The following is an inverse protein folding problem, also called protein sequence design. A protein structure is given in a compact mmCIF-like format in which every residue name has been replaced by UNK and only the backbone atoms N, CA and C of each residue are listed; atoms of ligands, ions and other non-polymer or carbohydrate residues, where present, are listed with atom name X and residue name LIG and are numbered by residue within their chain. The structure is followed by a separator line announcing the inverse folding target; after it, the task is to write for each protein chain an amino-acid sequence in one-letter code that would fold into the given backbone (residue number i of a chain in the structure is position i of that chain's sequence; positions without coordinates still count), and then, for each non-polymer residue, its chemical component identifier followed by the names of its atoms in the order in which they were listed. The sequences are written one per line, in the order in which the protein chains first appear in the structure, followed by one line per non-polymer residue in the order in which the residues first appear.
data_IF_990015358485
#
_entry.id   IF_990015358485
#
_cell.length_a   1.000
_cell.length_b   1.000
_cell.length_c   1.000
_cell.angle_alpha   90.00
_cell.angle_beta   90.00
_cell.angle_gamma   90.00
#
_symmetry.space_group_name_H-M   'P 1'
#
loop_
_entity.id
_entity.type
_entity.pdbx_description
1 polymer ?
#
# COMPACT_ATOMS: atom_id res chain seq x y z
N UNK A 1 28.05 -37.28 -44.30
CA UNK A 1 28.46 -35.41 -44.00
C UNK A 1 27.94 -35.25 -42.52
N UNK A 2 28.42 -35.30 -41.75
CA UNK A 2 29.83 -34.21 -41.11
C UNK A 2 28.70 -32.90 -40.75
N UNK A 3 29.12 -32.50 -39.30
CA UNK A 3 29.57 -31.43 -39.00
C UNK A 3 29.18 -31.88 -37.09
N UNK A 4 29.95 -32.19 -36.26
CA UNK A 4 30.77 -31.56 -35.58
C UNK A 4 30.30 -29.91 -34.99
N UNK A 5 30.30 -30.09 -33.79
CA UNK A 5 31.06 -28.85 -32.89
C UNK A 5 30.66 -29.29 -31.21
N UNK A 6 32.08 -30.02 -31.09
CA UNK A 6 32.87 -29.59 -29.94
C UNK A 6 32.49 -28.52 -28.50
N UNK A 7 33.23 -29.25 -27.57
CA UNK A 7 32.86 -28.45 -26.15
C UNK A 7 34.81 -27.41 -26.34
N UNK A 8 34.13 -26.60 -25.86
CA UNK A 8 35.28 -25.71 -24.96
C UNK A 8 34.56 -24.88 -23.88
N UNK A 9 34.87 -24.66 -22.73
CA UNK A 9 36.16 -24.70 -21.93
C UNK A 9 36.76 -23.54 -21.78
N UNK A 10 36.63 -22.85 -20.24
CA UNK A 10 37.57 -21.97 -19.49
C UNK A 10 36.91 -20.76 -19.50
N UNK A 11 37.27 -19.89 -18.26
CA UNK A 11 37.75 -18.77 -18.10
C UNK A 11 36.52 -17.75 -17.61
N UNK A 12 36.43 -17.81 -15.95
CA UNK A 12 36.99 -16.82 -15.02
C UNK A 12 36.88 -15.23 -15.75
N UNK A 13 35.65 -14.64 -15.13
CA UNK A 13 35.81 -12.66 -15.13
C UNK A 13 35.38 -12.64 -13.63
N UNK A 14 36.78 -12.30 -12.62
CA UNK A 14 36.56 -11.59 -11.23
C UNK A 14 35.52 -10.09 -11.12
N UNK A 15 35.17 -10.01 -10.54
CA UNK A 15 34.43 -8.50 -10.28
C UNK A 15 35.37 -7.95 -9.17
N UNK A 16 36.12 -6.84 -9.66
CA UNK A 16 36.52 -6.00 -8.18
C UNK A 16 34.99 -5.52 -7.26
N UNK A 17 35.66 -6.08 -5.95
CA UNK A 17 34.60 -5.49 -4.85
C UNK A 17 36.17 -4.90 -3.89
N UNK A 18 35.62 -3.86 -3.91
CA UNK A 18 36.36 -3.05 -3.15
C UNK A 18 35.83 -1.92 -2.51
N UNK A 19 34.94 -1.63 -1.56
CA UNK A 19 35.37 -0.68 -0.54
C UNK A 19 34.31 -1.02 0.74
N UNK A 20 35.49 -0.97 1.68
CA UNK A 20 34.81 -0.90 3.31
C UNK A 20 33.65 -1.00 4.06
N UNK A 21 33.50 -2.61 4.85
CA UNK A 21 33.65 -2.95 5.90
C UNK A 21 33.27 -1.89 6.99
N UNK A 22 32.60 -1.77 8.08
CA UNK A 22 32.64 -0.58 9.14
C UNK A 22 31.86 -2.31 9.90
N UNK A 23 32.65 -3.13 10.69
CA UNK A 23 32.11 -3.90 12.05
C UNK A 23 32.68 -3.25 13.07
N UNK A 24 31.92 -3.07 13.96
CA UNK A 24 32.83 -2.42 15.23
C UNK A 24 32.09 -3.18 16.81
N UNK A 25 31.93 -4.00 17.41
CA UNK A 25 31.35 -4.56 18.53
C UNK A 25 30.94 -3.66 18.90
N UNK A 26 30.14 -4.46 20.24
CA UNK A 26 29.64 -4.01 21.39
C UNK A 26 30.84 -3.24 22.21
N UNK A 27 30.91 -2.39 22.79
CA UNK A 27 31.22 -1.92 24.56
C UNK A 27 30.44 -1.50 25.36
N UNK A 28 30.18 -2.58 26.17
CA UNK A 28 30.08 -2.06 27.99
C UNK A 28 30.84 -0.97 28.02
N UNK A 29 30.25 0.49 28.80
CA UNK A 29 31.39 1.24 29.70
C UNK A 29 30.06 1.39 30.59
N UNK A 30 30.73 1.45 32.15
CA UNK A 30 30.30 1.66 33.05
C UNK A 30 30.44 3.49 33.62
N UNK A 31 29.52 3.88 34.21
CA UNK A 31 29.76 4.92 34.98
C UNK A 31 31.43 5.19 35.39
N UNK A 32 32.10 6.31 35.19
CA UNK A 32 32.33 7.03 35.81
C UNK A 32 32.71 8.42 35.30
N UNK A 33 32.35 9.59 36.32
CA UNK A 33 33.06 10.96 36.80
C UNK A 33 34.16 11.39 35.91
N UNK A 34 34.43 12.18 35.03
CA UNK A 34 36.16 12.79 35.07
C UNK A 34 35.87 14.42 34.83
N UNK A 35 36.52 15.02 35.86
CA UNK A 35 36.50 16.25 35.74
C UNK A 35 37.44 17.09 35.13
N UNK A 36 37.21 17.89 34.03
CA UNK A 36 38.17 18.71 33.13
C UNK A 36 38.91 20.13 33.83
N UNK A 37 40.21 19.84 33.95
CA UNK A 37 40.68 21.15 33.96
C UNK A 37 41.50 21.95 33.07
N UNK A 38 40.32 22.67 32.93
CA UNK A 38 41.16 23.87 31.30
C UNK A 38 42.72 24.11 31.70
N UNK A 39 42.85 24.31 30.68
CA UNK A 39 44.15 24.63 30.09
C UNK A 39 44.39 25.69 29.48
N UNK A 40 44.55 26.65 29.54
CA UNK A 40 45.20 28.05 29.04
C UNK A 40 45.61 27.29 27.34
N UNK A 41 45.04 27.89 26.46
CA UNK A 41 45.31 28.02 25.08
C UNK A 41 45.78 29.28 24.75
N UNK A 42 47.36 29.72 24.51
CA UNK A 42 47.96 31.23 24.47
C UNK A 42 48.33 31.14 22.88
N UNK A 43 47.19 32.18 22.05
CA UNK A 43 47.57 32.28 20.54
C UNK A 43 48.13 33.77 20.47
N UNK A 44 49.21 33.88 19.99
CA UNK A 44 49.73 35.46 19.96
C UNK A 44 48.82 36.22 18.58
N UNK A 45 48.64 37.24 18.58
CA UNK A 45 48.73 38.29 17.56
C UNK A 45 47.47 38.50 16.75
N UNK A 46 47.01 39.37 17.23
CA UNK A 46 45.70 40.21 16.34
C UNK A 46 45.65 42.03 17.36
N UNK A 47 46.79 42.60 17.07
CA UNK A 47 46.32 43.88 17.28
C UNK A 47 45.53 45.04 16.92
N UNK A 48 44.50 45.56 17.55
CA UNK A 48 43.85 46.83 17.45
C UNK A 48 42.60 47.20 18.37
N UNK A 49 43.48 48.28 19.22
CA UNK A 49 42.63 49.22 20.17
C UNK A 49 41.12 48.90 20.18
N UNK A 50 40.24 48.65 21.78
CA UNK A 50 38.90 49.17 21.42
C UNK A 50 38.99 50.42 22.10
N UNK A 51 38.00 51.35 22.17
CA UNK A 51 38.18 52.75 22.35
C UNK A 51 37.45 52.82 23.43
N UNK A 52 37.54 53.68 24.43
CA UNK A 52 37.28 54.19 25.69
C UNK A 52 35.62 53.61 25.80
N UNK A 53 35.18 52.98 26.27
CA UNK A 53 33.42 52.80 26.44
C UNK A 53 33.87 53.55 28.34
N UNK A 54 33.37 54.74 27.90
CA UNK A 54 32.63 55.31 29.30
C UNK A 54 31.67 54.51 29.86
N UNK A 55 31.99 53.78 31.27
CA UNK A 55 31.29 53.43 32.15
C UNK A 55 30.61 54.84 32.79
N UNK A 56 28.99 55.07 32.81
CA UNK A 56 28.48 55.55 33.45
C UNK A 56 27.97 54.98 34.54
N UNK A 57 28.12 55.29 35.76
CA UNK A 57 28.02 54.53 37.10
C UNK A 57 26.28 55.13 37.07
N UNK A 58 25.65 54.14 37.07
CA UNK A 58 24.31 54.48 37.64
C UNK A 58 24.05 54.42 39.10
N UNK A 59 23.01 55.58 40.33
CA UNK A 59 22.99 55.72 41.10
C UNK A 59 22.59 54.48 41.87
N UNK A 60 23.21 53.48 42.87
CA UNK A 60 22.38 52.64 43.57
C UNK A 60 20.97 53.17 44.30
N UNK A 61 20.22 52.84 44.06
CA UNK A 61 18.72 52.83 44.11
C UNK A 61 18.37 51.75 45.59
N UNK A 62 19.21 52.21 46.55
CA UNK A 62 18.64 51.91 48.32
C UNK A 62 16.73 52.68 47.95
N UNK A 63 16.20 51.09 48.67
CA UNK A 63 14.58 52.36 49.47
C UNK A 63 13.45 50.70 48.03
N UNK A 64 13.06 50.13 49.05
CA UNK A 64 11.48 49.43 47.94
C UNK A 64 11.94 47.98 47.92
N UNK A 65 11.97 47.25 49.27
CA UNK A 65 11.50 46.05 49.72
C UNK A 65 10.17 45.97 49.60
N UNK A 66 9.30 45.19 48.59
CA UNK A 66 8.31 44.16 48.62
C UNK A 66 7.34 44.38 47.38
N UNK A 67 7.62 45.43 46.20
CA UNK A 67 6.46 45.20 45.18
C UNK A 67 6.62 44.79 43.85
N UNK A 68 7.98 44.49 43.67
CA UNK A 68 8.70 44.29 42.27
C UNK A 68 8.62 42.34 41.87
N UNK A 69 7.69 41.83 42.46
CA UNK A 69 7.91 40.36 42.53
C UNK A 69 6.54 39.59 41.50
N UNK A 70 5.83 40.78 41.35
CA UNK A 70 4.49 40.41 40.77
C UNK A 70 4.46 40.72 39.12
N UNK A 71 5.48 41.15 38.78
CA UNK A 71 5.58 41.47 37.32
C UNK A 71 6.14 40.69 36.17
N UNK A 72 7.22 40.09 36.95
CA UNK A 72 8.11 38.82 36.18
C UNK A 72 7.30 37.57 36.59
N UNK A 73 6.41 37.24 37.19
CA UNK A 73 5.43 35.98 37.27
C UNK A 73 4.81 35.70 36.02
N UNK A 74 3.93 36.64 35.02
CA UNK A 74 3.42 37.07 34.45
C UNK A 74 3.80 36.35 33.32
N UNK A 75 5.16 36.71 32.93
CA UNK A 75 5.56 36.66 31.37
C UNK A 75 6.23 35.36 31.72
N UNK A 76 6.48 34.39 32.58
CA UNK A 76 6.51 32.72 32.17
C UNK A 76 5.65 31.97 32.63
N UNK A 77 4.36 32.46 32.65
CA UNK A 77 3.00 31.53 32.42
C UNK A 77 2.41 31.71 30.71
N UNK A 78 3.20 32.45 30.05
CA UNK A 78 2.57 32.62 28.67
C UNK A 78 2.80 31.72 27.85
N UNK A 79 4.29 31.05 28.32
CA UNK A 79 5.58 30.56 27.45
C UNK A 79 5.79 29.17 27.39
N UNK A 80 4.76 28.53 28.37
CA UNK A 80 4.39 27.28 27.96
C UNK A 80 3.41 26.57 27.08
N UNK A 81 2.34 27.46 26.86
CA UNK A 81 1.26 26.96 25.55
C UNK A 81 1.84 25.94 24.39
N UNK A 82 2.92 26.27 23.91
CA UNK A 82 3.49 26.05 22.82
C UNK A 82 4.19 24.69 22.47
N UNK A 83 4.21 24.36 23.37
CA UNK A 83 5.10 22.49 23.38
C UNK A 83 4.53 21.50 23.36
N UNK A 84 3.10 21.25 23.17
CA UNK A 84 2.27 20.65 22.90
C UNK A 84 2.05 20.02 21.52
N UNK A 85 3.17 19.65 20.61
CA UNK A 85 3.08 19.18 19.38
C UNK A 85 1.64 17.94 19.37
N UNK A 86 0.70 18.25 18.60
CA UNK A 86 -0.13 17.86 18.58
C UNK A 86 0.11 16.24 17.98
N UNK A 87 -0.69 15.37 18.10
CA UNK A 87 -0.64 13.81 17.81
C UNK A 87 -2.05 13.53 16.62
N UNK A 88 -1.62 13.52 15.82
CA UNK A 88 -2.81 12.84 14.58
C UNK A 88 -3.25 11.63 14.73
N UNK A 89 -4.35 11.52 14.36
CA UNK A 89 -5.19 10.11 14.54
C UNK A 89 -6.23 9.89 13.74
N UNK A 90 -5.59 8.87 12.71
CA UNK A 90 -6.59 8.39 11.89
C UNK A 90 -7.90 7.48 11.79
N UNK A 91 -8.82 7.87 11.20
CA UNK A 91 -9.98 6.92 11.83
C UNK A 91 -10.41 6.21 10.26
N UNK A 92 -10.64 5.64 9.59
CA UNK A 92 -11.70 4.92 8.72
C UNK A 92 -12.98 4.98 9.20
N UNK A 93 -14.22 5.85 8.38
CA UNK A 93 -15.19 5.99 8.83
C UNK A 93 -16.05 4.72 8.46
N UNK A 94 -15.84 4.28 6.84
CA UNK A 94 -16.48 2.77 6.48
C UNK A 94 -15.07 2.52 5.87
N UNK A 95 -14.34 1.00 6.24
CA UNK A 95 -13.15 0.95 5.96
C UNK A 95 -13.82 -0.25 4.41
N UNK A 96 -14.65 -0.72 4.86
CA UNK A 96 -15.66 -1.83 4.06
C UNK A 96 -16.91 -1.33 2.93
N UNK A 97 -16.55 -1.46 2.28
CA UNK A 97 -17.43 -1.10 0.67
C UNK A 97 -17.85 -2.77 0.11
N UNK A 98 -19.03 -2.86 0.47
CA UNK A 98 -19.80 -4.20 -0.02
C UNK A 98 -20.31 -3.62 -1.31
N UNK A 99 -19.80 -3.98 -2.75
CA UNK A 99 -21.16 -3.89 -4.06
C UNK A 99 -21.63 -4.76 -4.40
N UNK A 100 -22.26 -5.57 -3.48
CA UNK A 100 -22.83 -6.87 -3.83
C UNK A 100 -22.52 -8.10 -5.06
N UNK A 101 -23.21 -7.86 -5.49
CA UNK A 101 -23.18 -8.53 -6.92
C UNK A 101 -23.07 -7.70 -8.34
N UNK A 102 -22.16 -7.70 -9.17
CA UNK A 102 -21.46 -6.84 -10.25
C UNK A 102 -21.66 -7.74 -11.27
N UNK A 103 -21.78 -6.94 -12.58
CA UNK A 103 -21.56 -7.82 -13.60
C UNK A 103 -19.75 -7.72 -14.07
N UNK A 104 -19.65 -8.71 -14.42
CA UNK A 104 -18.17 -8.89 -15.41
C UNK A 104 -17.96 -7.41 -16.30
N UNK A 105 -16.47 -6.94 -16.05
CA UNK A 105 -16.52 -5.86 -16.40
C UNK A 105 -17.08 -4.27 -16.39
N UNK A 106 -17.64 -4.06 -15.27
CA UNK A 106 -18.25 -2.80 -14.27
C UNK A 106 -16.77 -2.66 -13.47
N UNK A 107 -16.91 -1.34 -13.52
CA UNK A 107 -16.03 -0.57 -12.81
C UNK A 107 -16.57 -0.11 -11.06
N UNK A 108 -16.31 -0.55 -10.01
CA UNK A 108 -16.70 -0.47 -9.03
C UNK A 108 -15.92 0.79 -8.31
N UNK A 109 -16.70 1.93 -8.24
CA UNK A 109 -16.17 3.44 -7.86
C UNK A 109 -16.55 3.27 -6.60
N UNK A 110 -15.46 3.77 -5.58
CA UNK A 110 -15.85 4.02 -4.11
C UNK A 110 -14.57 4.95 -3.68
N UNK A 111 -15.30 6.24 -2.86
CA UNK A 111 -14.48 6.94 -1.55
C UNK A 111 -14.80 6.97 -0.62
N UNK A 112 -13.57 6.58 0.17
CA UNK A 112 -13.09 5.62 1.76
C UNK A 112 -12.74 7.05 1.71
N UNK A 113 -13.27 7.11 3.24
CA UNK A 113 -13.28 8.34 4.04
C UNK A 113 -12.48 8.68 5.05
N UNK A 114 -11.43 9.22 5.49
CA UNK A 114 -10.77 9.37 6.40
C UNK A 114 -10.31 10.34 7.45
N UNK A 115 -10.75 9.91 8.39
CA UNK A 115 -10.90 10.95 9.70
C UNK A 115 -10.08 11.50 10.30
N UNK A 116 -9.18 12.64 10.47
CA UNK A 116 -8.78 12.95 11.47
C UNK A 116 -9.08 13.26 12.74
N UNK A 117 -9.15 12.83 13.55
CA UNK A 117 -9.66 12.79 15.05
C UNK A 117 -8.62 12.91 16.44
N UNK A 118 -7.31 13.55 15.51
CA UNK A 118 -6.02 14.13 16.27
C UNK A 118 -6.07 15.75 16.68
N UNK A 119 -4.96 16.29 17.04
CA UNK A 119 -4.98 17.75 16.98
C UNK A 119 -3.82 18.15 16.55
N UNK A 120 -3.07 17.34 15.81
CA UNK A 120 -2.01 17.41 14.56
C UNK A 120 -2.34 17.37 13.19
N UNK A 121 -2.13 17.80 12.23
CA UNK A 121 -2.21 17.08 10.76
C UNK A 121 -1.79 15.97 10.52
N UNK A 122 -2.68 15.28 9.94
CA UNK A 122 -2.61 14.11 9.82
C UNK A 122 -2.32 13.76 8.31
N UNK A 123 -0.92 13.54 7.66
CA UNK A 123 -0.48 12.95 6.43
C UNK A 123 -0.83 11.31 6.18
N UNK A 124 -1.19 11.48 4.83
CA UNK A 124 -1.10 10.08 4.18
C UNK A 124 0.26 9.71 3.08
N UNK A 125 1.03 8.89 3.39
CA UNK A 125 2.37 8.77 3.39
C UNK A 125 2.20 8.37 2.00
N UNK A 126 1.62 7.24 1.92
CA UNK A 126 1.47 6.36 0.33
C UNK A 126 -0.01 5.76 0.74
N UNK A 127 -0.60 5.20 -0.72
CA UNK A 127 -1.95 4.51 -0.60
C UNK A 127 -1.53 3.13 -1.87
N UNK A 128 -1.20 1.97 -0.94
CA UNK A 128 -1.06 1.05 -1.92
C UNK A 128 -2.48 -0.28 -2.24
N UNK A 129 -2.98 -0.33 -3.61
CA UNK A 129 -3.55 -1.30 -3.65
C UNK A 129 -3.25 -2.45 -3.65
N UNK A 130 -4.02 -3.86 -3.33
CA UNK A 130 -3.19 -5.11 -3.27
C UNK A 130 -3.44 -5.37 -4.36
N UNK A 131 -4.13 -5.29 -5.28
CA UNK A 131 -4.16 -5.72 -6.84
C UNK A 131 -5.29 -5.23 -7.55
N UNK A 132 -5.00 -4.96 -8.77
CA UNK A 132 -6.13 -4.51 -10.01
C UNK A 132 -6.85 -3.33 -9.95
N UNK A 133 -7.24 -2.82 -8.30
CA UNK A 133 -7.88 -1.50 -8.50
C UNK A 133 -6.78 -0.30 -8.83
N UNK A 134 -6.85 0.93 -9.11
CA UNK A 134 -6.45 1.77 -9.10
C UNK A 134 -7.05 2.79 -8.57
N UNK A 135 -5.92 3.14 -7.58
CA UNK A 135 -6.54 4.24 -6.89
C UNK A 135 -5.92 5.88 -7.66
N UNK A 136 -6.75 6.42 -7.74
CA UNK A 136 -6.89 7.78 -8.69
C UNK A 136 -6.37 8.88 -8.29
N UNK A 137 -6.94 8.90 -6.64
CA UNK A 137 -6.86 10.28 -6.08
C UNK A 137 -6.80 9.62 -4.72
N UNK A 138 -5.92 10.63 -3.71
CA UNK A 138 -6.19 10.82 -2.27
C UNK A 138 -5.67 12.08 -2.02
N UNK A 139 -6.26 12.57 -0.24
CA UNK A 139 -5.77 13.79 0.02
C UNK A 139 -4.88 13.39 0.76
N UNK A 140 -3.58 14.05 0.23
CA UNK A 140 -2.38 13.94 1.24
C UNK A 140 -2.39 14.01 2.54
N UNK A 141 -3.06 15.83 3.09
CA UNK A 141 -3.13 16.04 4.34
C UNK A 141 -4.37 16.45 5.13
N UNK A 142 -4.95 15.93 5.71
CA UNK A 142 -5.76 15.97 6.74
C UNK A 142 -5.85 17.12 7.79
N UNK A 143 -6.32 17.94 8.00
CA UNK A 143 -6.55 19.02 9.05
C UNK A 143 -7.27 18.33 10.15
N UNK A 144 -7.05 18.64 11.66
CA UNK A 144 -7.50 18.33 12.94
C UNK A 144 -9.15 18.57 12.49
N UNK A 145 -9.56 17.31 13.45
CA UNK A 145 -11.23 17.55 12.99
C UNK A 145 -11.81 17.84 11.53
N UNK A 146 -11.15 17.30 10.41
CA UNK A 146 -11.69 17.78 8.98
C UNK A 146 -11.20 15.74 8.65
N UNK A 147 -12.03 15.63 7.39
CA UNK A 147 -12.16 14.20 6.72
C UNK A 147 -11.30 14.63 5.17
N UNK A 148 -10.80 13.55 5.28
CA UNK A 148 -9.71 13.58 3.71
C UNK A 148 -11.02 12.22 2.97
N UNK A 149 -10.49 12.20 1.24
CA UNK A 149 -10.78 11.05 0.77
C UNK A 149 -10.05 9.98 0.28
N UNK A 150 -10.17 8.85 -0.08
CA UNK A 150 -9.44 7.98 -1.15
C UNK A 150 -10.30 7.55 -2.23
N UNK A 151 -10.00 8.07 -3.48
CA UNK A 151 -10.69 7.47 -4.45
C UNK A 151 -10.35 6.14 -5.01
N UNK A 152 -11.27 5.25 -5.04
CA UNK A 152 -10.49 3.28 -5.59
C UNK A 152 -11.82 3.52 -6.58
N UNK A 153 -10.81 3.04 -7.58
CA UNK A 153 -11.50 2.10 -8.83
C UNK A 153 -11.29 0.79 -9.10
N UNK A 154 -11.94 -0.02 -8.52
CA UNK A 154 -11.38 -1.57 -8.79
C UNK A 154 -12.48 -2.14 -10.42
N UNK A 155 -11.81 -2.70 -11.21
CA UNK A 155 -11.85 -2.96 -12.70
C UNK A 155 -12.44 -4.57 -11.98
N UNK A 156 -13.65 -4.55 -12.77
CA UNK A 156 -14.09 -6.10 -12.91
C UNK A 156 -13.97 -7.19 -14.05
N UNK A 157 -13.15 -6.55 -14.93
CA UNK A 157 -12.89 -7.25 -16.03
C UNK A 157 -12.29 -8.63 -16.18
N UNK A 158 -11.42 -8.82 -14.82
CA UNK A 158 -10.23 -10.16 -15.11
C UNK A 158 -11.00 -11.11 -13.40
N UNK A 159 -11.82 -10.67 -13.17
CA UNK A 159 -12.65 -11.18 -11.83
C UNK A 159 -13.77 -11.98 -12.27
N UNK A 160 -13.72 -13.44 -11.96
CA UNK A 160 -15.29 -14.21 -11.76
C UNK A 160 -15.30 -14.32 -10.04
N UNK A 161 -16.59 -14.87 -9.41
CA UNK A 161 -17.34 -14.98 -8.07
C UNK A 161 -17.00 -14.01 -7.16
N UNK A 162 -16.54 -14.87 -5.97
CA UNK A 162 -16.39 -13.12 -4.86
C UNK A 162 -15.26 -12.80 -4.86
N UNK A 163 -15.11 -11.61 -4.76
CA UNK A 163 -13.42 -11.20 -4.15
C UNK A 163 -13.78 -9.90 -3.50
N UNK A 164 -12.45 -9.91 -2.59
CA UNK A 164 -12.22 -9.22 -1.75
C UNK A 164 -10.91 -8.54 -1.79
N UNK A 165 -11.13 -7.30 -2.08
CA UNK A 165 -9.51 -6.20 -3.02
C UNK A 165 -9.11 -5.64 -1.85
N UNK A 166 -8.34 -5.31 -0.96
CA UNK A 166 -7.38 -4.89 0.02
C UNK A 166 -7.06 -3.07 -0.39
N UNK A 167 -7.08 -2.46 -0.18
CA UNK A 167 -5.96 -1.11 -0.43
C UNK A 167 -5.47 -0.40 1.04
N UNK A 168 -4.74 -0.61 1.34
CA UNK A 168 -3.43 -0.12 2.43
C UNK A 168 -2.85 1.33 2.14
N UNK A 169 -3.55 2.02 3.72
CA UNK A 169 -3.15 3.60 3.44
C UNK A 169 -2.12 3.23 4.61
N UNK A 170 -0.73 4.35 4.67
CA UNK A 170 -0.09 5.14 5.43
C UNK A 170 -0.15 5.92 5.78
N UNK A 171 0.29 6.31 7.28
CA UNK A 171 0.01 7.68 7.81
C UNK A 171 1.37 7.88 8.74
N UNK A 172 1.03 9.16 9.16
CA UNK A 172 1.73 9.43 10.29
C UNK A 172 1.55 9.46 11.73
N UNK A 173 0.47 9.08 11.51
CA UNK A 173 -0.02 7.91 12.75
C UNK A 173 0.65 7.02 13.58
N UNK A 174 1.40 7.19 14.79
CA UNK A 174 2.22 6.52 15.39
C UNK A 174 1.25 5.01 15.81
N UNK A 175 -0.14 5.35 16.47
CA UNK A 175 -0.56 4.25 16.92
C UNK A 175 -1.51 3.51 15.52
N UNK A 176 -1.59 4.54 14.63
CA UNK A 176 -1.98 3.35 13.10
C UNK A 176 -1.35 3.94 12.08
N UNK A 177 -0.13 3.29 11.55
CA UNK A 177 0.62 3.57 10.62
C UNK A 177 0.37 3.46 9.39
N UNK A 178 -0.54 2.03 9.88
CA UNK A 178 -0.98 1.45 8.69
C UNK A 178 -2.71 1.56 8.75
N UNK A 179 -4.01 1.70 7.96
CA UNK A 179 -5.17 1.43 7.90
C UNK A 179 -5.47 0.68 6.43
N UNK A 180 -5.93 -0.41 6.90
CA UNK A 180 -6.86 -1.49 5.79
C UNK A 180 -8.11 -1.11 5.40
N UNK A 181 -8.59 -0.59 3.79
CA UNK A 181 -9.62 -0.38 2.85
C UNK A 181 -9.94 -1.21 2.25
N UNK A 182 -10.96 -2.28 2.38
CA UNK A 182 -11.86 -3.50 1.33
C UNK A 182 -12.81 -2.95 0.90
N UNK A 183 -12.78 -3.43 -0.65
CA UNK A 183 -13.64 -3.31 -1.99
C UNK A 183 -14.10 -4.82 -1.75
N UNK A 184 -15.57 -5.52 -1.30
CA UNK A 184 -15.66 -6.82 -1.74
C UNK A 184 -17.31 -6.80 -2.50
N UNK A 185 -17.24 -7.94 -3.51
CA UNK A 185 -18.29 -8.16 -4.90
C UNK A 185 -18.04 -9.53 -5.21
N UNK A 186 -19.38 -9.73 -5.49
CA UNK A 186 -19.48 -11.39 -6.48
C UNK A 186 -19.47 -10.63 -7.84
N UNK A 187 -18.33 -10.48 -8.66
CA UNK A 187 -18.30 -10.69 -9.68
C UNK A 187 -19.06 -11.54 -10.84
N UNK A 188 -20.14 -11.16 -11.40
CA UNK A 188 -21.06 -12.51 -12.41
C UNK A 188 -20.62 -12.34 -14.06
N UNK A 189 -20.13 -13.44 -14.38
CA UNK A 189 -19.59 -13.19 -15.94
C UNK A 189 -21.24 -13.45 -16.24
N UNK A 190 -21.35 -12.90 -18.01
CA UNK A 190 -22.57 -13.22 -18.87
C UNK A 190 -22.80 -14.28 -19.25
N UNK A 191 -21.66 -14.95 -19.24
CA UNK A 191 -21.75 -16.36 -20.04
C UNK A 191 -20.58 -17.07 -18.51
N UNK A 192 -21.23 -18.09 -18.23
CA UNK A 192 -20.68 -19.10 -17.08
C UNK A 192 -20.88 -20.68 -18.07
N UNK A 193 -19.28 -21.17 -17.89
CA UNK A 193 -18.60 -21.96 -17.87
C UNK A 193 -18.59 -23.58 -16.77
N UNK A 194 -18.92 -25.02 -17.37
CA UNK A 194 -18.77 -25.84 -16.30
C UNK A 194 -18.46 -26.93 -17.14
N UNK A 195 -17.43 -27.57 -16.95
CA UNK A 195 -15.99 -26.94 -15.78
C UNK A 195 -15.49 -25.87 -16.62
N UNK A 196 -14.97 -24.93 -15.66
CA UNK A 196 -14.32 -23.80 -16.15
C UNK A 196 -12.81 -23.81 -16.95
N UNK A 197 -12.85 -25.40 -16.86
CA UNK A 197 -11.32 -25.36 -17.61
C UNK A 197 -11.54 -27.33 -17.88
N UNK A 198 -10.35 -27.43 -18.86
CA UNK A 198 -10.07 -28.96 -19.54
C UNK A 198 -8.56 -29.11 -18.66
N UNK A 199 -8.94 -30.03 -18.09
CA UNK A 199 -7.42 -30.61 -17.35
C UNK A 199 -7.41 -31.98 -18.38
N UNK A 200 -6.13 -32.12 -19.20
CA UNK A 200 -5.36 -32.97 -19.49
C UNK A 200 -4.41 -33.57 -19.13
N UNK A 201 -4.80 -34.91 -18.89
CA UNK A 201 -3.79 -36.16 -18.09
C UNK A 201 -2.87 -36.75 -18.97
N UNK A 202 -2.09 -36.97 -19.10
CA UNK A 202 -1.44 -37.85 -19.98
C UNK A 202 -0.29 -38.47 -19.51
N UNK A 203 0.13 -40.20 -19.88
CA UNK A 203 0.87 -40.83 -19.32
C UNK A 203 1.80 -40.74 -20.56
N UNK A 204 2.83 -40.82 -20.63
CA UNK A 204 3.90 -40.79 -21.85
C UNK A 204 4.23 -42.23 -22.26
N UNK A 205 3.77 -42.60 -23.42
CA UNK A 205 3.73 -43.93 -24.08
C UNK A 205 2.22 -44.18 -24.24
N UNK A 206 1.29 -43.72 -23.42
CA UNK A 206 -0.39 -43.84 -23.26
C UNK A 206 -1.08 -43.08 -24.62
N UNK A 207 -1.49 -43.97 -25.52
CA UNK A 207 -2.63 -43.20 -26.60
C UNK A 207 -4.18 -43.15 -25.88
N UNK A 208 -4.53 -42.39 -25.25
CA UNK A 208 -5.56 -42.07 -24.35
C UNK A 208 -6.42 -41.11 -25.47
N UNK A 209 -7.67 -41.36 -25.98
CA UNK A 209 -9.02 -40.37 -26.65
C UNK A 209 -9.70 -40.22 -25.71
N UNK A 210 -9.83 -38.89 -25.00
CA UNK A 210 -10.85 -38.76 -24.06
C UNK A 210 -11.59 -37.13 -24.38
N UNK A 211 -12.91 -37.28 -24.11
CA UNK A 211 -14.12 -36.30 -24.87
C UNK A 211 -14.67 -35.79 -22.70
N UNK A 212 -13.94 -34.11 -23.13
CA UNK A 212 -14.72 -33.19 -22.06
C UNK A 212 -15.29 -32.23 -22.61
N UNK A 213 -16.58 -32.87 -21.58
CA UNK A 213 -17.68 -31.73 -21.96
C UNK A 213 -17.96 -30.59 -21.25
N UNK A 214 -18.14 -29.18 -21.76
CA UNK A 214 -17.82 -28.20 -21.07
C UNK A 214 -19.76 -27.31 -21.19
N UNK A 215 -20.30 -27.43 -20.15
CA UNK A 215 -21.62 -26.25 -20.29
C UNK A 215 -21.63 -25.25 -20.25
N UNK A 216 -22.20 -24.42 -21.43
CA UNK A 216 -22.01 -23.00 -21.34
C UNK A 216 -23.76 -22.74 -21.52
N UNK A 217 -23.90 -21.34 -20.22
CA UNK A 217 -25.05 -20.93 -20.57
C UNK A 217 -24.80 -19.17 -20.20
N UNK A 218 -25.92 -18.27 -20.38
CA UNK A 218 -26.08 -16.85 -20.65
C UNK A 218 -26.85 -17.11 -18.78
N UNK A 219 -25.68 -16.28 -17.82
CA UNK A 219 -26.30 -16.01 -16.62
C UNK A 219 -27.80 -15.56 -16.09
N UNK A 220 -27.44 -14.45 -16.99
CA UNK A 220 -28.66 -13.60 -16.67
C UNK A 220 -30.17 -14.12 -17.29
N UNK A 221 -29.95 -14.95 -18.05
CA UNK A 221 -31.07 -16.28 -18.75
C UNK A 221 -31.43 -15.62 -19.98
N UNK A 222 -30.66 -14.29 -20.68
CA UNK A 222 -30.27 -14.16 -21.80
C UNK A 222 -30.46 -14.86 -22.71
N UNK A 223 -30.79 -14.42 -24.30
CA UNK A 223 -30.52 -15.68 -25.41
C UNK A 223 -29.29 -15.97 -25.67
N UNK A 224 -28.54 -16.76 -25.66
CA UNK A 224 -27.35 -17.76 -26.20
C UNK A 224 -27.22 -18.61 -26.91
N UNK A 225 -26.89 -18.20 -28.57
CA UNK A 225 -26.47 -19.07 -29.11
C UNK A 225 -25.08 -19.58 -29.40
N UNK A 226 -24.60 -20.53 -29.54
CA UNK A 226 -23.48 -21.11 -30.06
C UNK A 226 -23.65 -21.05 -31.94
N UNK A 227 -22.91 -20.35 -32.30
CA UNK A 227 -22.76 -20.22 -33.79
C UNK A 227 -21.63 -21.06 -33.99
N UNK A 228 -20.34 -21.17 -33.58
CA UNK A 228 -19.33 -22.25 -33.85
C UNK A 228 -18.12 -21.95 -32.70
N UNK A 229 -17.55 -23.05 -33.07
CA UNK A 229 -16.33 -23.54 -31.71
C UNK A 229 -15.19 -23.87 -32.42
N UNK A 230 -14.13 -23.26 -32.05
CA UNK A 230 -12.89 -23.74 -33.14
C UNK A 230 -11.70 -24.14 -31.91
N UNK A 231 -10.75 -24.96 -32.26
CA UNK A 231 -9.40 -25.31 -31.24
C UNK A 231 -8.32 -24.59 -32.81
N UNK A 232 -7.38 -23.70 -31.88
CA UNK A 232 -6.59 -23.29 -32.66
C UNK A 232 -5.06 -24.84 -32.67
N UNK A 233 -5.53 -25.34 -31.66
CA UNK A 233 -4.78 -26.82 -31.55
C UNK A 233 -5.06 -28.00 -32.23
N UNK A 234 -4.94 -28.71 -33.06
CA UNK A 234 -4.84 -29.66 -34.06
C UNK A 234 -5.20 -31.16 -33.63
N UNK A 235 -5.07 -31.22 -32.54
CA UNK A 235 -5.31 -32.72 -31.82
C UNK A 235 -6.61 -32.14 -30.52
N UNK A 236 -7.28 -31.25 -31.07
CA UNK A 236 -8.46 -31.18 -30.02
C UNK A 236 -9.55 -31.06 -31.13
N UNK A 237 -10.53 -32.36 -31.12
CA UNK A 237 -11.52 -32.14 -31.92
C UNK A 237 -13.19 -31.11 -31.11
N UNK A 238 -13.69 -30.36 -31.85
CA UNK A 238 -14.32 -29.40 -31.20
C UNK A 238 -15.67 -29.83 -31.36
N UNK A 239 -16.70 -30.18 -31.28
CA UNK A 239 -18.14 -30.09 -31.27
C UNK A 239 -19.00 -29.51 -30.35
N UNK A 240 -20.55 -28.65 -30.49
CA UNK A 240 -21.14 -28.03 -29.81
C UNK A 240 -22.49 -28.64 -30.34
N UNK A 241 -23.76 -28.58 -29.47
CA UNK A 241 -25.51 -28.65 -29.47
C UNK A 241 -25.97 -28.39 -28.35
N UNK A 242 -27.25 -27.61 -28.75
CA UNK A 242 -27.48 -27.43 -27.22
C UNK A 242 -28.06 -28.73 -26.48
N UNK A 243 -27.88 -28.61 -24.99
CA UNK A 243 -28.18 -29.50 -24.00
C UNK A 243 -29.73 -30.04 -23.89
N UNK A 244 -29.53 -31.25 -23.75
CA UNK A 244 -31.41 -31.51 -23.45
C UNK A 244 -31.58 -31.33 -22.12
N UNK A 245 -32.92 -31.04 -22.17
CA UNK A 245 -33.55 -30.75 -20.61
C UNK A 245 -32.93 -31.83 -19.48
N UNK A 246 -32.82 -32.78 -19.53
CA UNK A 246 -32.18 -33.47 -18.77
C UNK A 246 -30.50 -33.77 -18.26
N UNK A 247 -30.27 -33.21 -18.78
CA UNK A 247 -28.55 -32.32 -19.11
C UNK A 247 -28.24 -31.42 -18.77
N UNK A 248 -29.28 -30.16 -18.24
CA UNK A 248 -29.54 -28.70 -18.02
C UNK A 248 -28.89 -28.89 -16.19
N UNK A 249 -27.93 -27.57 -16.18
CA UNK A 249 -27.68 -27.86 -14.67
C UNK A 249 -28.50 -26.71 -14.08
N UNK A 250 -29.09 -27.33 -13.07
CA UNK A 250 -29.89 -26.88 -12.13
C UNK A 250 -29.70 -25.21 -11.62
N UNK A 251 -28.18 -25.08 -11.52
CA UNK A 251 -27.36 -23.74 -11.20
C UNK A 251 -27.43 -22.48 -12.52
N UNK A 252 -27.72 -23.30 -14.03
CA UNK A 252 -27.67 -22.74 -15.17
C UNK A 252 -28.56 -21.59 -15.58
N UNK A 253 -29.53 -21.24 -15.08
CA UNK A 253 -30.95 -20.63 -14.77
C UNK A 253 -31.88 -21.30 -15.58
N UNK A 254 -32.76 -20.42 -16.42
CA UNK A 254 -34.12 -20.81 -17.45
C UNK A 254 -33.47 -20.59 -18.73
N UNK A 255 -31.99 -20.23 -18.89
CA UNK A 255 -31.92 -20.12 -20.26
C UNK A 255 -31.06 -21.26 -21.39
N UNK A 256 -31.29 -21.09 -22.62
CA UNK A 256 -30.23 -22.43 -22.92
C UNK A 256 -28.93 -22.75 -22.59
N UNK A 257 -28.86 -23.93 -22.27
CA UNK A 257 -27.63 -24.61 -22.17
C UNK A 257 -26.87 -24.93 -23.37
N UNK A 258 -25.48 -24.65 -23.71
CA UNK A 258 -24.91 -25.59 -24.73
C UNK A 258 -23.89 -26.78 -24.12
N UNK A 259 -23.23 -27.69 -24.77
CA UNK A 259 -22.65 -29.01 -24.65
C UNK A 259 -21.76 -28.53 -25.68
N UNK A 260 -20.11 -28.27 -25.23
CA UNK A 260 -19.20 -27.80 -26.20
C UNK A 260 -18.20 -28.77 -25.51
#
# INVERSE_FOLDING_TARGET
MALLLQQAGERSHSRPADRQAVDVELWRFHSRAFSFKARECNIPGFGSTPSPVEVEEHPVMKHGFKTAILALSAVLLVAATLLAAGKPKAVAVEPIKDAGNVPKGDKIIHDFVIRNDGDAPLEITQVHPACGCTVVEFDKTIAPGQTGKIHAVLDTSTFNGAISKGVSVFTNDTDTPQIELTVRAKVEPFIAVKPGYARYITVQGEQKEGTITQTLWATDGAPLDVVKVESPYPFLKTSFREAKPEERLADGGQGKQWKV
#
